data_IF_833747969767
#
_entry.id   IF_833747969767
#
_cell.length_a   1.000
_cell.length_b   1.000
_cell.length_c   1.000
_cell.angle_alpha   90.00
_cell.angle_beta   90.00
_cell.angle_gamma   90.00
#
_symmetry.space_group_name_H-M   'P 1'
#
loop_
_entity.id
_entity.type
_entity.pdbx_description
1 polymer ?
#
# COMPACT_ATOMS: atom_id res chain seq x y z
N UNK A 1 74.33 -1.08 -18.79
CA UNK A 1 73.88 -2.38 -20.14
C UNK A 1 73.13 -3.47 -18.55
N UNK A 2 72.01 -4.10 -19.02
CA UNK A 2 71.82 -5.43 -18.10
C UNK A 2 71.33 -5.68 -16.89
N UNK A 3 70.30 -5.02 -16.28
CA UNK A 3 69.06 -6.01 -16.32
C UNK A 3 68.92 -7.09 -15.30
N UNK A 4 67.77 -7.08 -14.66
CA UNK A 4 67.32 -8.09 -13.78
C UNK A 4 67.91 -8.46 -12.17
N UNK A 5 66.93 -8.46 -11.45
CA UNK A 5 65.65 -8.90 -11.09
C UNK A 5 65.80 -9.18 -9.54
N UNK A 6 64.94 -8.63 -8.61
CA UNK A 6 64.24 -8.98 -7.78
C UNK A 6 62.80 -8.22 -7.38
N UNK A 7 61.70 -9.43 -7.59
CA UNK A 7 60.36 -9.32 -7.81
C UNK A 7 59.98 -9.19 -6.18
N UNK A 8 59.77 -7.99 -5.78
CA UNK A 8 58.83 -8.19 -4.35
C UNK A 8 57.47 -7.92 -4.56
N UNK A 9 56.66 -9.07 -4.79
CA UNK A 9 55.51 -8.95 -4.54
C UNK A 9 54.88 -8.68 -3.57
N UNK A 10 54.26 -7.51 -3.45
CA UNK A 10 53.74 -7.22 -1.98
C UNK A 10 52.55 -7.51 -2.28
N UNK A 11 52.33 -8.88 -1.61
CA UNK A 11 50.32 -9.41 -1.44
C UNK A 11 49.67 -8.49 -1.03
N UNK A 12 49.25 -7.45 -0.95
CA UNK A 12 47.95 -7.14 -0.26
C UNK A 12 47.22 -7.54 -0.12
N UNK A 13 46.99 -8.47 1.16
CA UNK A 13 46.10 -9.06 1.62
C UNK A 13 45.64 -7.90 2.12
N UNK A 14 43.99 -7.48 1.15
CA UNK A 14 42.73 -6.89 1.50
C UNK A 14 42.09 -8.15 2.12
N UNK A 15 42.23 -7.91 3.34
CA UNK A 15 41.46 -8.58 4.84
C UNK A 15 40.15 -7.31 4.37
N UNK A 16 38.79 -7.78 3.27
CA UNK A 16 38.16 -7.16 3.08
C UNK A 16 37.45 -7.90 4.66
N UNK A 17 37.07 -7.18 5.98
CA UNK A 17 36.87 -7.16 6.78
C UNK A 17 35.43 -6.39 6.32
N UNK A 18 34.76 -7.55 5.65
CA UNK A 18 33.18 -7.46 5.78
C UNK A 18 32.57 -7.16 7.09
N UNK A 19 32.45 -5.84 7.22
CA UNK A 19 31.26 -4.93 8.53
C UNK A 19 30.14 -5.70 7.52
N UNK A 20 29.83 -6.57 7.23
CA UNK A 20 27.87 -6.38 6.90
C UNK A 20 27.94 -5.34 7.96
N UNK A 21 27.49 -4.03 7.84
CA UNK A 21 26.75 -3.58 8.06
C UNK A 21 25.33 -3.90 7.61
N UNK A 22 24.36 -5.02 8.35
CA UNK A 22 23.26 -4.97 8.17
C UNK A 22 22.69 -4.11 8.55
N UNK A 23 23.03 -2.33 7.43
CA UNK A 23 21.95 -1.53 7.43
C UNK A 23 20.67 -2.37 7.15
N UNK A 24 20.03 -2.17 8.12
CA UNK A 24 18.26 -2.29 7.85
C UNK A 24 18.10 -1.30 7.16
N UNK A 25 18.12 -1.37 5.50
CA UNK A 25 17.41 -0.60 4.50
C UNK A 25 16.20 -1.69 4.46
N UNK A 26 15.21 -1.35 5.14
CA UNK A 26 13.95 -1.69 4.40
C UNK A 26 13.71 -0.49 3.52
N UNK A 27 13.80 -0.57 2.11
CA UNK A 27 14.03 0.97 1.66
C UNK A 27 12.45 1.05 1.46
N UNK A 28 11.86 1.84 2.88
CA UNK A 28 10.50 2.62 2.89
C UNK A 28 10.96 3.67 2.06
N UNK A 29 10.76 3.70 0.71
CA UNK A 29 11.06 4.54 -0.32
C UNK A 29 9.50 5.56 0.58
N UNK A 30 9.39 6.23 1.76
CA UNK A 30 8.46 6.77 1.65
C UNK A 30 8.82 8.34 0.60
N UNK A 31 8.55 8.20 -0.07
CA UNK A 31 7.95 9.69 -0.68
C UNK A 31 7.60 10.81 0.19
N UNK A 32 8.22 11.65 0.70
CA UNK A 32 7.27 12.75 1.55
C UNK A 32 5.65 12.57 0.95
N UNK A 33 4.68 12.69 1.87
CA UNK A 33 3.59 13.08 1.60
C UNK A 33 3.48 14.81 1.58
N UNK A 34 2.78 15.39 0.55
CA UNK A 34 2.56 16.63 0.42
C UNK A 34 1.76 17.23 1.47
N UNK A 35 0.48 16.38 1.77
CA UNK A 35 -0.19 16.47 2.24
C UNK A 35 -1.10 15.76 2.70
N UNK A 36 -1.69 15.01 3.95
CA UNK A 36 -1.82 13.85 4.57
C UNK A 36 -3.70 14.25 5.95
N UNK A 37 -4.15 13.28 5.67
CA UNK A 37 -5.12 13.59 6.65
C UNK A 37 -5.60 12.41 7.30
N UNK A 38 -6.32 12.28 8.53
CA UNK A 38 -6.25 10.94 9.67
C UNK A 38 -8.23 10.57 9.54
N UNK A 39 -7.95 9.80 9.67
CA UNK A 39 -9.99 9.44 10.05
C UNK A 39 -9.75 9.73 11.92
N UNK A 40 -11.06 9.89 12.13
CA UNK A 40 -11.35 9.67 13.24
C UNK A 40 -10.98 9.20 14.53
N UNK A 41 -10.34 7.68 14.02
CA UNK A 41 -9.53 6.55 14.78
C UNK A 41 -8.33 6.49 15.35
N UNK A 42 -7.81 7.73 14.23
CA UNK A 42 -6.48 7.14 14.12
C UNK A 42 -6.14 6.03 13.36
N UNK A 43 -6.82 5.67 12.79
CA UNK A 43 -6.84 4.00 12.17
C UNK A 43 -5.89 3.89 10.68
N UNK A 44 -6.49 4.79 9.77
CA UNK A 44 -6.16 5.28 8.25
C UNK A 44 -5.90 6.68 7.81
N UNK A 45 -4.53 6.97 7.30
CA UNK A 45 -4.42 7.76 6.63
C UNK A 45 -4.68 7.83 5.45
N UNK A 46 -5.21 9.31 4.41
CA UNK A 46 -5.28 9.37 3.45
C UNK A 46 -3.96 10.01 2.85
N UNK A 47 -2.92 9.66 2.15
CA UNK A 47 -1.87 10.90 1.72
C UNK A 47 -1.79 10.82 0.37
N UNK A 48 -1.32 12.22 0.37
CA UNK A 48 -1.19 12.36 -1.40
C UNK A 48 0.21 12.97 -1.44
N UNK A 49 0.66 12.51 -2.77
CA UNK A 49 2.14 12.90 -2.90
C UNK A 49 2.31 13.84 -4.17
N UNK A 50 3.39 13.51 -4.69
CA UNK A 50 3.66 14.65 -5.92
C UNK A 50 3.40 14.18 -7.40
N UNK A 51 2.67 12.44 -7.24
CA UNK A 51 2.41 11.82 -8.46
C UNK A 51 1.59 10.42 -8.11
N UNK A 52 1.02 10.47 -7.08
CA UNK A 52 0.27 9.22 -6.29
C UNK A 52 -0.70 9.93 -5.28
N UNK A 53 -1.61 9.21 -4.79
CA UNK A 53 -2.52 8.98 -4.06
C UNK A 53 -2.17 7.56 -3.30
N UNK A 54 -1.84 7.58 -1.52
CA UNK A 54 -1.63 6.20 -0.91
C UNK A 54 -3.17 6.66 0.45
N UNK A 55 -3.64 4.99 0.67
CA UNK A 55 -3.75 4.83 2.17
C UNK A 55 -3.21 4.44 2.89
N UNK A 56 -2.53 4.34 4.00
CA UNK A 56 -2.22 3.86 4.93
C UNK A 56 -3.07 3.64 6.36
N UNK A 57 -2.67 1.95 6.30
CA UNK A 57 -3.36 1.67 7.07
C UNK A 57 -2.95 1.37 8.72
N UNK A 58 -3.57 0.82 9.43
CA UNK A 58 -2.70 0.33 11.06
C UNK A 58 -2.65 -1.03 10.33
N UNK A 59 -1.78 -1.93 11.03
CA UNK A 59 -1.72 -3.54 11.25
C UNK A 59 -2.74 -4.08 11.21
N UNK A 60 -3.38 -3.85 12.11
CA UNK A 60 -4.99 -4.05 12.82
C UNK A 60 -5.78 -3.98 11.80
N UNK A 61 -6.07 -2.51 11.36
CA UNK A 61 -7.00 -3.09 9.89
C UNK A 61 -6.73 -3.49 8.92
N UNK A 62 -5.84 -3.93 8.48
CA UNK A 62 -4.93 -4.93 7.36
C UNK A 62 -5.64 -6.21 8.31
N UNK A 63 -5.38 -6.59 8.73
CA UNK A 63 -5.52 -7.79 10.09
C UNK A 63 -7.25 -8.17 9.69
N UNK A 64 -7.66 -7.94 10.28
CA UNK A 64 -9.25 -7.82 10.14
C UNK A 64 -9.54 -7.58 8.91
N UNK A 65 -9.26 -6.96 7.76
CA UNK A 65 -9.82 -6.75 6.37
C UNK A 65 -9.72 -8.40 6.25
N UNK A 66 -8.28 -8.78 5.95
CA UNK A 66 -7.58 -10.10 5.70
C UNK A 66 -8.23 -11.52 6.27
N UNK A 67 -9.05 -11.81 7.86
CA UNK A 67 -9.90 -12.08 8.40
C UNK A 67 -11.34 -12.39 7.60
N UNK A 68 -11.49 -11.24 7.32
CA UNK A 68 -12.97 -10.55 6.75
C UNK A 68 -13.09 -11.51 5.43
N UNK A 69 -12.59 -11.24 5.04
CA UNK A 69 -12.44 -11.85 3.54
C UNK A 69 -12.14 -13.27 3.55
N UNK A 70 -11.20 -13.84 4.12
CA UNK A 70 -10.82 -15.20 3.84
C UNK A 70 -12.18 -15.87 4.96
N UNK A 71 -13.39 -15.27 5.72
CA UNK A 71 -14.50 -15.30 6.18
C UNK A 71 -14.95 -15.23 5.23
N UNK A 72 -15.49 -14.52 4.61
CA UNK A 72 -16.05 -14.52 3.47
C UNK A 72 -16.15 -15.48 2.40
N UNK A 73 -15.15 -15.98 1.93
CA UNK A 73 -14.85 -16.70 1.08
C UNK A 73 -14.78 -18.44 1.75
N UNK A 74 -14.72 -18.61 3.13
CA UNK A 74 -15.03 -19.40 3.49
C UNK A 74 -16.35 -19.99 3.50
N UNK A 75 -16.97 -19.02 3.38
CA UNK A 75 -18.21 -19.37 3.49
C UNK A 75 -19.21 -19.24 2.22
N UNK A 76 -18.34 -18.54 1.48
CA UNK A 76 -19.21 -19.03 -0.15
C UNK A 76 -18.25 -19.90 -0.61
N UNK A 77 -17.38 -20.46 0.19
CA UNK A 77 -16.83 -21.81 -0.24
C UNK A 77 -17.73 -23.08 0.34
N UNK A 78 -18.29 -22.82 1.25
CA UNK A 78 -19.18 -23.88 1.56
C UNK A 78 -20.86 -24.21 0.65
N UNK A 79 -21.03 -23.06 0.00
CA UNK A 79 -22.05 -22.84 -0.89
C UNK A 79 -22.17 -23.29 -1.88
N UNK A 80 -20.89 -23.49 -2.47
CA UNK A 80 -20.78 -23.69 -3.94
C UNK A 80 -19.85 -25.21 -3.77
N UNK A 81 -20.60 -26.00 -3.47
CA UNK A 81 -19.78 -27.63 -3.32
C UNK A 81 -20.91 -28.20 -4.80
N UNK A 82 -19.91 -28.94 -5.76
CA UNK A 82 -20.69 -29.76 -7.02
C UNK A 82 -21.27 -30.61 -6.40
N UNK A 83 -21.86 -31.62 -7.71
CA UNK A 83 -22.54 -32.68 -7.60
C UNK A 83 -21.38 -33.71 -6.81
N UNK A 84 -20.05 -33.46 -7.15
CA UNK A 84 -19.37 -34.95 -6.55
C UNK A 84 -18.14 -34.26 -5.16
N UNK A 85 -19.00 -33.05 -4.37
CA UNK A 85 -18.23 -32.56 -3.24
C UNK A 85 -16.86 -31.65 -3.29
N UNK A 86 -16.61 -31.13 -5.04
CA UNK A 86 -15.56 -30.46 -5.43
C UNK A 86 -15.95 -29.13 -5.17
N UNK A 87 -14.57 -28.64 -4.87
CA UNK A 87 -14.84 -26.71 -4.93
C UNK A 87 -14.12 -26.46 -5.61
N UNK A 88 -15.26 -25.38 -6.16
CA UNK A 88 -14.81 -24.48 -7.69
C UNK A 88 -14.11 -23.03 -7.84
N UNK A 89 -14.01 -22.69 -6.21
CA UNK A 89 -13.98 -21.19 -6.29
C UNK A 89 -11.92 -21.47 -6.52
N UNK A 90 -11.78 -19.76 -6.96
CA UNK A 90 -10.51 -19.28 -6.93
C UNK A 90 -10.00 -19.37 -5.58
N UNK A 91 -8.15 -19.07 -5.74
CA UNK A 91 -7.60 -18.35 -4.68
C UNK A 91 -8.34 -17.60 -4.14
N UNK A 92 -7.73 -17.24 -2.54
CA UNK A 92 -8.57 -15.65 -1.84
C UNK A 92 -6.96 -14.75 -2.38
N UNK A 93 -7.63 -13.46 -2.63
CA UNK A 93 -6.51 -12.76 -2.52
C UNK A 93 -6.87 -11.68 -1.47
N UNK A 94 -5.72 -11.35 -0.59
CA UNK A 94 -5.46 -10.93 0.67
C UNK A 94 -5.00 -9.86 0.90
N UNK A 95 -4.22 -8.58 1.35
CA UNK A 95 -4.09 -7.65 1.43
C UNK A 95 -2.55 -8.03 2.12
N UNK A 96 -1.71 -7.87 0.91
CA UNK A 96 -0.25 -8.07 1.21
C UNK A 96 0.61 -6.96 1.73
N UNK A 97 0.23 -5.84 1.92
CA UNK A 97 0.21 -4.63 2.42
C UNK A 97 -0.19 -3.19 3.42
N UNK A 98 0.17 -2.98 4.23
CA UNK A 98 -0.50 -2.07 5.14
C UNK A 98 -0.72 -0.72 4.48
N UNK A 99 -0.14 -0.61 3.27
CA UNK A 99 -0.02 0.60 2.42
C UNK A 99 -0.92 0.03 0.70
N UNK A 100 -2.05 0.81 0.43
CA UNK A 100 -2.59 0.46 -0.54
C UNK A 100 -2.33 2.23 -1.88
N UNK A 101 -1.58 1.85 -2.56
CA UNK A 101 -0.99 3.18 -3.42
C UNK A 101 -1.45 3.16 -4.96
N UNK A 102 -2.38 4.14 -5.27
CA UNK A 102 -2.52 4.58 -7.13
C UNK A 102 -1.71 5.76 -7.31
N UNK A 103 -1.26 5.78 -8.71
CA UNK A 103 -0.22 6.36 -9.11
C UNK A 103 -1.57 8.15 -9.76
N UNK A 104 -1.42 9.03 -9.80
CA UNK A 104 -2.23 9.78 -10.52
C UNK A 104 -2.75 9.18 -12.11
N UNK A 105 -1.58 8.41 -12.47
CA UNK A 105 -2.23 7.99 -14.11
C UNK A 105 -3.35 6.47 -14.00
N UNK A 106 -2.72 6.29 -12.77
CA UNK A 106 -4.32 5.28 -12.62
C UNK A 106 -5.35 5.58 -12.57
N UNK A 107 -5.86 7.11 -11.82
CA UNK A 107 -6.72 7.58 -11.28
C UNK A 107 -7.52 8.22 -12.22
N UNK A 108 -8.60 7.85 -12.80
CA UNK A 108 -9.23 8.70 -13.92
C UNK A 108 -9.96 9.86 -13.89
N UNK A 109 -10.45 9.88 -11.98
CA UNK A 109 -11.43 11.27 -11.30
C UNK A 109 -11.22 10.80 -10.37
N UNK A 110 -11.44 12.04 -9.29
CA UNK A 110 -12.25 12.22 -8.06
C UNK A 110 -12.67 13.05 -7.92
N UNK A 111 -14.03 12.99 -7.15
CA UNK A 111 -14.94 13.89 -6.78
C UNK A 111 -14.82 14.04 -5.40
N UNK A 112 -15.88 14.59 -4.74
CA UNK A 112 -16.25 15.23 -3.40
C UNK A 112 -18.06 15.69 -3.40
N UNK A 113 -18.78 14.49 -3.31
CA UNK A 113 -20.13 14.77 -3.38
C UNK A 113 -20.96 14.53 -2.33
N UNK A 114 -21.53 15.36 -1.58
CA UNK A 114 -22.65 14.44 -0.63
C UNK A 114 -21.56 14.74 0.69
N UNK A 115 -20.03 15.01 0.74
CA UNK A 115 -19.50 14.86 2.05
C UNK A 115 -18.68 13.53 1.36
N UNK A 116 -19.22 12.80 0.72
CA UNK A 116 -18.35 11.34 0.23
C UNK A 116 -16.89 11.91 -1.01
N UNK A 117 -16.11 11.65 -0.08
CA UNK A 117 -14.69 11.61 -1.32
C UNK A 117 -14.57 9.98 -2.54
N UNK A 118 -14.91 10.40 -3.51
CA UNK A 118 -15.23 9.17 -4.14
C UNK A 118 -13.92 9.16 -5.25
N UNK A 119 -13.49 7.78 -5.55
CA UNK A 119 -12.44 7.88 -6.70
C UNK A 119 -13.10 6.83 -7.92
N UNK A 120 -12.49 7.12 -9.48
CA UNK A 120 -12.74 6.59 -10.16
C UNK A 120 -11.37 5.73 -10.70
N UNK A 121 -11.45 4.78 -11.05
CA UNK A 121 -10.23 4.24 -11.78
C UNK A 121 -10.12 3.54 -13.22
N UNK A 122 -9.13 4.35 -14.00
CA UNK A 122 -8.83 2.92 -15.39
C UNK A 122 -8.80 1.99 -15.44
N UNK A 123 -8.23 1.16 -14.55
CA UNK A 123 -8.34 -0.13 -13.78
C UNK A 123 -8.18 -0.12 -12.79
N UNK A 124 -9.51 -1.41 -12.61
CA UNK A 124 -9.54 -1.81 -11.48
C UNK A 124 -8.45 -2.71 -10.55
N UNK A 125 -7.71 -2.49 -9.58
CA UNK A 125 -7.39 -3.29 -8.84
C UNK A 125 -7.91 -4.12 -8.28
N UNK A 126 -7.15 -5.09 -7.32
CA UNK A 126 -8.26 -6.21 -6.22
C UNK A 126 -8.46 -5.99 -5.22
N UNK A 127 -8.02 -4.09 -4.88
CA UNK A 127 -8.64 -3.66 -3.60
C UNK A 127 -8.61 -2.06 -4.25
N UNK A 128 -9.72 -0.84 -3.81
CA UNK A 128 -9.40 0.49 -4.02
C UNK A 128 -9.85 0.89 -2.46
N UNK A 129 -9.49 1.93 -2.37
CA UNK A 129 -9.85 2.94 -1.11
C UNK A 129 -11.02 2.78 -0.57
N UNK A 130 -12.53 2.45 -1.71
CA UNK A 130 -13.53 2.47 -0.58
C UNK A 130 -14.01 0.99 -0.54
N UNK A 131 -13.00 -0.54 -0.25
CA UNK A 131 -12.70 -1.46 -0.05
C UNK A 131 -12.35 -1.72 1.26
N UNK A 132 -11.08 -0.24 1.57
CA UNK A 132 -11.21 -0.88 3.39
C UNK A 132 -11.49 -0.56 3.66
N UNK A 133 -12.24 -0.94 5.06
CA UNK A 133 -13.08 -0.94 6.42
C UNK A 133 -12.29 -0.39 7.32
N UNK A 134 -12.33 0.23 8.30
CA UNK A 134 -12.21 0.23 9.63
C UNK A 134 -12.69 -0.70 10.28
N UNK A 135 -11.62 -0.36 11.88
CA UNK A 135 -11.80 -1.70 12.89
C UNK A 135 -13.69 -1.99 13.29
N UNK A 136 -14.65 -0.58 13.30
CA UNK A 136 -15.54 -0.84 13.28
C UNK A 136 -16.79 -1.52 12.20
N UNK A 137 -16.19 -1.57 11.11
CA UNK A 137 -16.65 -2.78 10.08
C UNK A 137 -17.29 -1.57 8.88
N UNK A 138 -17.08 -0.11 9.16
CA UNK A 138 -17.65 0.74 7.63
C UNK A 138 -16.49 0.91 7.07
N UNK A 139 -16.65 1.01 5.99
CA UNK A 139 -15.57 1.97 4.83
C UNK A 139 -14.91 3.19 5.74
N UNK A 140 -13.72 3.09 5.22
CA UNK A 140 -12.88 3.74 6.46
C UNK A 140 -12.90 5.50 5.65
N UNK A 141 -13.05 5.26 4.86
CA UNK A 141 -13.47 6.77 4.31
C UNK A 141 -14.51 7.90 4.58
N UNK A 142 -15.46 6.89 4.70
CA UNK A 142 -16.43 7.41 6.14
C UNK A 142 -16.36 8.00 7.49
N UNK A 143 -15.09 7.51 7.82
CA UNK A 143 -14.61 7.99 9.50
C UNK A 143 -13.96 8.93 9.33
N UNK A 144 -13.64 9.65 8.16
CA UNK A 144 -12.79 11.03 8.56
C UNK A 144 -13.56 12.13 8.47
N UNK A 145 -13.18 13.14 8.56
CA UNK A 145 -14.00 14.53 9.09
C UNK A 145 -14.24 14.90 7.82
N UNK A 146 -15.80 15.53 7.32
CA UNK A 146 -15.78 15.97 6.23
C UNK A 146 -15.03 17.13 5.24
N UNK A 147 -14.70 17.70 6.13
CA UNK A 147 -13.69 19.06 6.47
C UNK A 147 -12.33 18.58 5.71
N UNK A 148 -11.83 17.53 5.87
CA UNK A 148 -10.61 17.36 5.81
C UNK A 148 -10.90 16.32 4.82
N UNK A 149 -11.90 15.93 3.89
CA UNK A 149 -12.02 15.17 2.87
C UNK A 149 -11.90 16.47 1.50
N UNK A 150 -12.90 17.61 1.94
CA UNK A 150 -13.03 18.72 0.91
C UNK A 150 -11.91 18.95 0.89
N UNK A 151 -11.09 19.29 1.90
CA UNK A 151 -9.83 19.86 1.61
C UNK A 151 -8.77 19.26 0.93
N UNK A 152 -8.89 17.49 1.67
CA UNK A 152 -7.93 16.79 0.22
C UNK A 152 -8.06 17.00 -0.99
N UNK A 153 -9.34 16.83 -1.22
CA UNK A 153 -10.13 17.02 -2.92
C UNK A 153 -8.99 18.05 -3.11
N UNK A 154 -9.88 19.40 -3.19
CA UNK A 154 -9.21 20.68 -3.09
C UNK A 154 -7.66 20.82 -3.53
N UNK A 155 -7.22 20.19 -2.70
CA UNK A 155 -5.46 20.14 -2.85
C UNK A 155 -5.07 19.29 -3.97
N UNK A 156 -5.65 17.90 -4.15
CA UNK A 156 -5.70 16.77 -5.13
C UNK A 156 -5.66 17.37 -6.66
N UNK A 157 -6.93 18.42 -6.65
CA UNK A 157 -7.50 19.22 -7.98
C UNK A 157 -6.05 20.28 -7.97
N UNK A 158 -5.26 20.60 -7.07
CA UNK A 158 -4.40 22.11 -7.04
C UNK A 158 -3.08 21.45 -7.68
N UNK A 159 -3.17 19.90 -7.68
CA UNK A 159 -2.00 19.41 -8.09
C UNK A 159 -2.20 19.01 -9.81
N UNK A 160 -3.20 18.24 -9.80
CA UNK A 160 -3.22 17.38 -11.42
C UNK A 160 -4.27 18.46 -11.96
N UNK A 161 -4.49 19.76 -11.90
CA UNK A 161 -5.38 20.50 -13.17
C UNK A 161 -4.23 21.65 -13.16
#
# INVERSE_FOLDING_TARGET
MRFLKYSFIFVCILSFSSNLYAEKTDPINEKPALFEIEDKYNEVKLCLTKTSVYMLMKSSVKDNMNQEIAQRHSVEASQFIDSQGHFLLGDVILLSSEKLEYSFDDIESISFENGELLFTYKNLQSFVFSDILGNDGNPALQNFYVEDLEKFFLKYKSITS
#
